data_IF_597436096581
#
_entry.id   IF_597436096581
#
_cell.length_a   1.000
_cell.length_b   1.000
_cell.length_c   1.000
_cell.angle_alpha   90.00
_cell.angle_beta   90.00
_cell.angle_gamma   90.00
#
_symmetry.space_group_name_H-M   'P 1'
#
loop_
_entity.id
_entity.type
_entity.pdbx_description
1 polymer ?
#
# COMPACT_ATOMS: atom_id res chain seq x y z
N UNK A 1 20.29 -36.86 6.02
CA UNK A 1 20.03 -34.95 6.42
C UNK A 1 19.92 -34.50 7.65
N UNK A 2 20.14 -33.91 8.64
CA UNK A 2 19.81 -33.61 9.76
C UNK A 2 18.27 -33.08 10.10
N UNK A 3 17.42 -33.75 10.60
CA UNK A 3 16.40 -33.01 10.67
C UNK A 3 15.93 -31.50 11.27
N UNK A 4 16.83 -31.32 12.16
CA UNK A 4 17.37 -30.16 12.95
C UNK A 4 17.52 -29.25 12.16
N UNK A 5 18.18 -29.48 10.73
CA UNK A 5 19.34 -28.48 10.04
C UNK A 5 18.31 -28.10 8.71
N UNK A 6 17.34 -28.87 8.21
CA UNK A 6 15.63 -28.41 8.12
C UNK A 6 15.18 -27.61 8.30
N UNK A 7 14.77 -27.68 9.79
CA UNK A 7 14.11 -26.68 10.38
C UNK A 7 14.45 -25.51 10.52
N UNK A 8 16.00 -24.96 10.53
CA UNK A 8 16.34 -23.96 11.02
C UNK A 8 16.18 -23.70 9.29
N UNK A 9 16.65 -24.17 8.22
CA UNK A 9 16.63 -23.51 6.84
C UNK A 9 15.17 -23.33 7.19
N UNK A 10 14.47 -24.20 6.75
CA UNK A 10 12.78 -23.53 7.00
C UNK A 10 12.66 -22.15 7.60
N UNK A 11 12.95 -21.58 8.72
CA UNK A 11 12.50 -20.73 9.26
C UNK A 11 13.39 -19.37 8.83
N UNK A 12 14.63 -19.61 7.72
CA UNK A 12 15.66 -18.80 7.36
C UNK A 12 14.47 -18.77 5.89
N UNK A 13 13.81 -19.63 5.22
CA UNK A 13 14.12 -19.65 3.60
C UNK A 13 14.09 -18.18 3.09
N UNK A 14 12.61 -17.45 3.60
CA UNK A 14 12.53 -16.10 3.13
C UNK A 14 14.02 -15.36 2.84
N UNK A 15 14.10 -14.99 4.14
CA UNK A 15 15.79 -14.14 3.93
C UNK A 15 16.70 -14.91 3.24
N UNK A 16 17.04 -16.40 3.02
CA UNK A 16 17.86 -16.80 2.25
C UNK A 16 17.46 -16.40 0.58
N UNK A 17 16.09 -16.53 0.52
CA UNK A 17 15.77 -15.98 -0.94
C UNK A 17 15.58 -14.59 -1.37
N UNK A 18 15.09 -13.61 -0.42
CA UNK A 18 15.95 -12.30 -0.25
C UNK A 18 17.36 -11.83 -0.57
N UNK A 19 18.37 -12.77 0.04
CA UNK A 19 20.07 -12.31 -0.04
C UNK A 19 19.89 -12.78 -1.75
N UNK A 20 19.22 -13.71 -2.17
CA UNK A 20 19.42 -14.31 -3.32
C UNK A 20 19.26 -13.35 -4.17
N UNK A 21 18.42 -12.81 -4.36
CA UNK A 21 17.37 -12.33 -5.16
C UNK A 21 18.49 -10.44 -5.23
N UNK A 22 18.76 -10.80 -3.95
CA UNK A 22 19.72 -8.91 -4.12
C UNK A 22 21.30 -9.15 -4.83
N UNK A 23 21.83 -10.42 -4.62
CA UNK A 23 22.97 -10.92 -5.18
C UNK A 23 22.71 -11.40 -6.38
N UNK A 24 21.56 -11.38 -7.36
CA UNK A 24 21.22 -11.60 -8.86
C UNK A 24 21.34 -10.25 -9.01
N UNK A 25 20.45 -9.67 -8.78
CA UNK A 25 20.35 -8.28 -9.10
C UNK A 25 21.50 -7.08 -9.25
N UNK A 26 22.30 -7.38 -7.71
CA UNK A 26 23.61 -6.74 -7.76
C UNK A 26 24.86 -7.34 -8.58
N UNK A 27 24.58 -8.49 -9.00
CA UNK A 27 25.76 -8.96 -10.08
C UNK A 27 25.37 -8.62 -11.30
N UNK A 28 24.07 -8.58 -12.15
CA UNK A 28 23.29 -8.21 -13.07
C UNK A 28 23.69 -7.14 -13.71
N UNK A 29 23.43 -5.94 -12.59
CA UNK A 29 23.40 -4.58 -12.94
C UNK A 29 23.66 -3.57 -11.95
N UNK A 30 25.12 -4.08 -11.63
CA UNK A 30 26.17 -3.05 -9.98
C UNK A 30 25.65 -1.92 -10.77
N UNK A 31 25.89 -1.03 -11.56
CA UNK A 31 26.06 0.22 -12.03
C UNK A 31 24.58 0.81 -11.98
N UNK A 32 23.87 0.20 -11.69
CA UNK A 32 22.57 0.69 -11.42
C UNK A 32 21.45 0.22 -9.93
N UNK A 33 22.09 -1.04 -9.67
CA UNK A 33 21.38 -1.49 -8.67
C UNK A 33 22.00 -0.67 -7.29
N UNK A 34 23.14 -0.46 -7.31
CA UNK A 34 24.27 0.34 -5.43
C UNK A 34 24.17 1.61 -5.98
N UNK A 35 23.10 2.45 -7.23
CA UNK A 35 23.29 4.09 -7.09
C UNK A 35 22.28 4.47 -5.52
N UNK A 36 22.64 5.79 -5.35
CA UNK A 36 22.06 6.01 -4.51
C UNK A 36 20.50 6.37 -4.99
N UNK A 37 20.18 6.74 -5.99
CA UNK A 37 18.60 6.89 -6.81
C UNK A 37 18.12 6.14 -6.42
N UNK A 38 18.86 4.71 -6.75
CA UNK A 38 18.05 3.09 -6.77
C UNK A 38 16.96 2.57 -5.44
N UNK A 39 18.61 3.07 -4.19
CA UNK A 39 18.37 3.00 -3.06
C UNK A 39 17.34 3.75 -2.21
N UNK A 40 16.96 5.45 -2.66
CA UNK A 40 16.10 6.12 -2.35
C UNK A 40 14.71 5.29 -2.73
N UNK A 41 14.49 4.78 -3.79
CA UNK A 41 13.56 4.83 -4.81
C UNK A 41 12.56 3.38 -3.77
N UNK A 42 14.10 2.59 -3.58
CA UNK A 42 13.35 1.84 -2.74
C UNK A 42 12.77 1.65 -1.62
N UNK A 43 13.58 2.93 -1.28
CA UNK A 43 13.28 2.88 0.88
C UNK A 43 11.85 3.69 0.65
N UNK A 44 11.50 4.59 -0.40
CA UNK A 44 10.20 5.39 -0.94
C UNK A 44 9.42 4.39 -1.08
N UNK A 45 8.96 2.95 -1.65
CA UNK A 45 8.28 2.13 -1.97
C UNK A 45 7.96 1.28 -0.63
N UNK A 46 9.29 1.16 0.27
CA UNK A 46 8.86 0.02 1.27
C UNK A 46 8.19 1.17 1.92
N UNK A 47 8.16 2.25 2.07
CA UNK A 47 7.72 3.80 3.25
C UNK A 47 5.81 3.44 2.98
N UNK A 48 5.95 3.63 1.55
CA UNK A 48 4.73 3.63 0.98
C UNK A 48 3.62 2.28 0.98
N UNK A 49 3.94 1.27 1.16
CA UNK A 49 3.56 0.14 1.61
C UNK A 49 3.27 -0.28 2.94
N UNK A 50 4.72 0.45 3.49
CA UNK A 50 4.40 0.75 4.87
C UNK A 50 3.09 1.63 5.85
N UNK A 51 2.73 2.09 5.23
CA UNK A 51 2.02 2.91 5.55
C UNK A 51 0.39 2.36 5.16
N UNK A 52 0.54 1.72 4.28
CA UNK A 52 -0.62 0.54 4.33
C UNK A 52 -0.89 -0.35 4.86
N UNK A 53 0.27 -1.03 5.55
CA UNK A 53 0.48 -2.13 6.49
C UNK A 53 0.35 -1.57 7.82
N UNK A 54 0.56 -0.19 8.42
CA UNK A 54 -0.27 0.19 9.44
C UNK A 54 -1.38 0.07 10.01
N UNK A 55 -2.24 0.91 8.23
CA UNK A 55 -3.51 -0.11 8.03
C UNK A 55 -4.00 -1.11 8.72
N UNK A 56 -3.45 -1.56 8.02
CA UNK A 56 -4.27 -3.23 8.04
C UNK A 56 -4.26 -4.10 9.34
N UNK A 57 -2.91 -3.76 9.56
CA UNK A 57 -2.39 -4.01 11.42
C UNK A 57 -3.71 -4.22 12.31
N UNK A 58 -4.21 -2.92 12.19
CA UNK A 58 -5.33 -2.71 13.24
C UNK A 58 -6.70 -3.40 12.85
N UNK A 59 -6.65 -3.66 11.43
CA UNK A 59 -7.98 -4.65 11.17
C UNK A 59 -7.15 -6.43 11.67
N UNK A 60 -5.99 -6.78 11.19
CA UNK A 60 -5.24 -8.04 11.75
C UNK A 60 -5.47 -8.26 13.46
N UNK A 61 -5.28 -7.45 14.17
CA UNK A 61 -5.74 -7.38 15.59
C UNK A 61 -7.39 -7.76 16.02
N UNK A 62 -8.39 -7.14 15.18
CA UNK A 62 -9.18 -7.55 15.41
C UNK A 62 -9.78 -9.30 14.93
N UNK A 63 -8.68 -9.74 14.54
CA UNK A 63 -8.63 -11.20 13.73
C UNK A 63 -9.46 -11.02 12.43
N UNK A 64 -9.41 -9.92 11.62
CA UNK A 64 -10.06 -9.77 10.50
C UNK A 64 -9.37 -9.96 9.44
N UNK A 65 -9.23 -10.39 8.29
CA UNK A 65 -8.17 -10.19 7.13
C UNK A 65 -8.82 -9.47 6.12
N UNK A 66 -8.50 -8.40 5.34
CA UNK A 66 -9.36 -7.35 4.13
C UNK A 66 -7.77 -7.67 3.38
N UNK A 67 -8.28 -8.15 1.70
CA UNK A 67 -7.20 -8.60 0.84
C UNK A 67 -7.97 -7.08 -0.23
N UNK A 68 -9.03 -6.20 0.22
CA UNK A 68 -9.91 -5.63 -1.19
C UNK A 68 -8.67 -4.07 -0.89
N UNK A 69 -7.82 -4.03 0.45
CA UNK A 69 -6.96 -3.23 0.08
C UNK A 69 -6.03 -2.18 -1.13
N UNK A 70 -5.60 -3.19 -1.26
CA UNK A 70 -4.70 -3.05 -2.71
C UNK A 70 -5.50 -2.00 -3.56
N UNK A 71 -6.75 -3.19 -3.73
CA UNK A 71 -7.32 -2.13 -4.81
C UNK A 71 -8.36 -0.98 -4.75
N UNK A 72 -8.23 -0.93 -3.20
CA UNK A 72 -9.35 0.37 -2.49
C UNK A 72 -8.15 1.51 -2.48
N UNK A 73 -7.07 1.32 -2.17
CA UNK A 73 -5.47 2.06 -2.77
C UNK A 73 -5.86 2.32 -4.23
N UNK A 74 -5.64 1.82 -4.63
CA UNK A 74 -5.32 1.97 -6.63
C UNK A 74 -7.37 3.09 -7.07
N UNK A 75 -8.18 2.69 -6.32
CA UNK A 75 -9.26 3.54 -6.51
C UNK A 75 -9.57 4.78 -6.19
N UNK A 76 -8.53 4.64 -4.62
CA UNK A 76 -8.33 6.32 -4.19
C UNK A 76 -7.31 6.95 -5.19
N UNK A 77 -6.50 6.26 -6.01
CA UNK A 77 -5.86 7.09 -7.07
C UNK A 77 -6.73 7.78 -8.49
N UNK A 78 -7.36 6.68 -8.44
CA UNK A 78 -8.19 7.20 -9.93
C UNK A 78 -9.27 7.92 -9.32
N UNK A 79 -10.12 7.38 -8.37
CA UNK A 79 -11.30 8.80 -8.17
C UNK A 79 -10.38 10.64 -8.17
N UNK A 80 -9.57 10.34 -7.69
CA UNK A 80 -8.72 11.62 -6.86
C UNK A 80 -8.36 12.20 -8.61
N UNK A 81 -7.81 11.38 -9.52
CA UNK A 81 -7.04 11.72 -10.11
C UNK A 81 -8.72 12.19 -11.40
N UNK A 82 -9.44 11.57 -11.30
CA UNK A 82 -10.78 11.82 -12.28
C UNK A 82 -11.24 13.05 -11.71
N UNK A 83 -11.66 13.27 -10.43
CA UNK A 83 -12.23 14.61 -10.17
C UNK A 83 -11.04 16.11 -10.43
N UNK A 84 -9.71 15.44 -10.32
CA UNK A 84 -8.70 16.79 -10.44
C UNK A 84 -9.16 17.24 -12.23
N UNK A 85 -9.20 16.07 -13.06
CA UNK A 85 -8.75 16.28 -14.26
C UNK A 85 -10.85 17.10 -14.69
N UNK A 86 -11.33 16.72 -14.24
CA UNK A 86 -13.29 17.66 -14.10
C UNK A 86 -12.87 18.56 -13.57
N UNK A 87 -11.76 19.65 -12.86
CA UNK A 87 -11.51 20.65 -12.79
C UNK A 87 -11.53 21.21 -10.83
N UNK A 88 -11.91 20.38 -10.56
CA UNK A 88 -12.48 20.14 -8.91
C UNK A 88 -10.89 20.40 -8.51
N UNK A 89 -10.72 21.23 -7.48
CA UNK A 89 -9.19 21.51 -6.85
C UNK A 89 -8.48 19.84 -5.84
N UNK A 90 -7.54 20.00 -6.22
CA UNK A 90 -6.87 18.95 -6.09
C UNK A 90 -6.84 18.37 -4.20
N UNK A 91 -7.20 19.20 -3.50
CA UNK A 91 -7.27 18.93 -2.00
C UNK A 91 -8.79 18.35 -1.82
N UNK A 92 -9.50 19.37 -2.64
CA UNK A 92 -11.21 18.60 -2.32
C UNK A 92 -11.00 16.52 -2.90
N UNK A 93 -10.46 16.79 -3.94
CA UNK A 93 -10.26 15.22 -4.95
C UNK A 93 -9.64 14.75 -3.92
N UNK A 94 -8.94 14.52 -3.12
CA UNK A 94 -8.48 14.36 -2.35
C UNK A 94 -9.59 13.75 -1.08
N UNK A 95 -10.00 14.27 -0.54
CA UNK A 95 -10.89 14.23 0.53
C UNK A 95 -11.96 13.07 0.14
N UNK A 96 -12.77 13.93 -1.63
CA UNK A 96 -13.66 12.15 -1.81
C UNK A 96 -13.46 11.54 -1.96
N UNK A 97 -11.95 11.12 -2.73
CA UNK A 97 -11.52 9.74 -2.87
C UNK A 97 -11.55 9.02 -1.07
N UNK A 98 -11.35 9.65 -0.74
CA UNK A 98 -10.70 9.03 0.86
C UNK A 98 -11.94 8.79 1.62
N UNK A 99 -13.07 9.69 1.14
CA UNK A 99 -14.61 9.57 1.88
C UNK A 99 -15.32 8.08 0.62
N UNK A 100 -15.03 8.02 -0.68
CA UNK A 100 -15.29 7.28 -1.25
C UNK A 100 -14.49 5.71 -1.02
N UNK A 101 -13.39 5.37 -0.27
CA UNK A 101 -12.47 4.62 -0.10
C UNK A 101 -13.20 3.89 1.61
N UNK A 102 -13.30 4.86 2.52
CA UNK A 102 -14.16 4.51 3.79
C UNK A 102 -15.73 4.02 3.17
N UNK A 103 -16.43 4.62 2.41
CA UNK A 103 -17.80 3.90 2.07
C UNK A 103 -17.65 2.91 1.61
N UNK A 104 -16.56 2.35 0.73
CA UNK A 104 -16.53 1.00 0.51
C UNK A 104 -15.95 -0.16 1.26
N UNK A 105 -15.22 0.52 2.04
CA UNK A 105 -14.53 -0.39 3.20
C UNK A 105 -15.84 -0.49 4.64
N UNK A 106 -16.60 0.31 4.80
CA UNK A 106 -17.73 0.03 5.22
C UNK A 106 -18.72 -0.86 4.88
N UNK A 107 -18.97 -0.39 3.39
CA UNK A 107 -20.00 -1.50 3.22
C UNK A 107 -19.58 -2.94 3.08
N UNK A 108 -18.19 -2.98 2.83
CA UNK A 108 -17.38 -4.61 2.90
C UNK A 108 -17.58 -5.45 4.19
N UNK A 109 -17.58 -4.39 5.52
CA UNK A 109 -17.53 -5.05 6.85
C UNK A 109 -19.02 -5.27 7.29
N UNK A 110 -20.07 -4.02 6.48
CA UNK A 110 -21.34 -4.48 6.67
C UNK A 110 -22.21 -5.69 6.29
N UNK A 111 -21.60 -5.97 5.23
CA UNK A 111 -22.04 -7.46 4.55
C UNK A 111 -21.34 -8.27 5.47
N UNK A 112 -19.90 -8.48 5.74
CA UNK A 112 -19.46 -9.58 6.62
C UNK A 112 -20.46 -9.29 7.96
N UNK A 113 -20.55 -8.37 8.36
CA UNK A 113 -21.04 -8.65 9.61
C UNK A 113 -22.87 -9.37 9.42
N UNK A 114 -23.27 -8.42 8.61
CA UNK A 114 -24.70 -8.55 8.47
C UNK A 114 -25.22 -10.23 7.85
N UNK A 115 -24.35 -10.99 7.15
CA UNK A 115 -24.51 -12.14 6.50
C UNK A 115 -23.67 -13.44 7.23
N UNK A 116 -22.92 -12.62 8.56
CA UNK A 116 -22.03 -13.85 8.85
C UNK A 116 -21.37 -14.24 7.85
N UNK A 117 -20.49 -13.80 6.68
CA UNK A 117 -19.63 -14.33 6.23
C UNK A 117 -18.12 -13.96 6.65
N UNK A 118 -17.22 -14.81 6.56
CA UNK A 118 -16.18 -14.57 6.95
C UNK A 118 -15.19 -13.24 5.96
N UNK A 119 -15.02 -12.05 6.59
CA UNK A 119 -14.30 -10.88 6.25
C UNK A 119 -13.15 -11.44 4.60
N UNK A 120 -12.57 -12.02 4.73
CA UNK A 120 -11.89 -12.47 3.89
C UNK A 120 -12.84 -12.78 2.54
N UNK A 121 -13.58 -13.76 2.65
CA UNK A 121 -14.83 -14.07 1.47
C UNK A 121 -14.85 -12.45 0.77
N UNK A 122 -15.56 -11.81 1.58
CA UNK A 122 -16.45 -10.39 1.13
C UNK A 122 -15.27 -9.89 0.57
N UNK A 123 -13.93 -9.42 1.06
CA UNK A 123 -13.12 -8.44 0.51
C UNK A 123 -12.20 -8.98 -0.59
N UNK A 124 -12.70 -10.45 -0.74
CA UNK A 124 -11.69 -11.10 -2.06
C UNK A 124 -12.86 -10.57 -2.85
N UNK A 125 -14.15 -10.65 -2.92
CA UNK A 125 -15.38 -10.63 -3.86
C UNK A 125 -14.95 -8.74 -4.23
N UNK A 126 -14.88 -7.76 -3.00
CA UNK A 126 -14.91 -6.84 -2.97
C UNK A 126 -13.54 -6.20 -3.56
N UNK A 127 -12.47 -6.64 -3.64
CA UNK A 127 -11.30 -6.65 -5.00
C UNK A 127 -11.72 -6.86 -5.82
N UNK A 128 -12.23 -7.93 -6.13
CA UNK A 128 -13.01 -7.92 -7.86
C UNK A 128 -13.89 -6.64 -8.17
N UNK A 129 -15.22 -6.42 -7.71
CA UNK A 129 -15.79 -5.24 -7.71
C UNK A 129 -15.25 -4.28 -7.82
N UNK A 130 -14.11 -3.53 -6.86
CA UNK A 130 -12.96 -2.45 -7.19
C UNK A 130 -12.35 -2.32 -8.11
N UNK A 131 -11.80 -3.72 -8.70
CA UNK A 131 -11.00 -4.02 -9.93
C UNK A 131 -11.68 -3.35 -10.90
N UNK A 132 -12.98 -3.86 -11.19
CA UNK A 132 -14.15 -3.59 -12.12
C UNK A 132 -13.93 -2.34 -12.50
N UNK A 133 -14.26 -1.72 -11.19
CA UNK A 133 -14.67 -0.12 -11.39
C UNK A 133 -13.30 0.47 -11.50
N UNK A 134 -12.33 0.47 -11.31
CA UNK A 134 -11.08 1.12 -11.62
C UNK A 134 -10.91 1.27 -13.72
N UNK A 135 -11.31 -0.45 -13.82
CA UNK A 135 -11.25 -0.40 -15.12
C UNK A 135 -12.14 0.59 -15.68
N UNK A 136 -13.95 0.74 -15.37
CA UNK A 136 -14.31 1.13 -16.17
C UNK A 136 -14.12 2.76 -15.99
N UNK A 137 -13.63 3.08 -15.04
CA UNK A 137 -13.09 4.49 -14.63
C UNK A 137 -12.43 5.14 -15.41
N UNK A 138 -11.24 4.05 -15.63
CA UNK A 138 -10.30 4.68 -16.61
C UNK A 138 -10.40 4.14 -17.73
N UNK A 139 -11.17 3.12 -18.73
CA UNK A 139 -10.91 2.84 -19.71
C UNK A 139 -9.87 1.81 -20.19
N UNK A 140 -9.23 1.18 -18.90
CA UNK A 140 -8.15 0.59 -18.75
C UNK A 140 -6.59 1.58 -18.77
N UNK A 141 -6.58 2.68 -19.43
CA UNK A 141 -6.10 3.71 -19.85
C UNK A 141 -5.06 4.01 -18.33
N UNK A 142 -3.98 4.38 -18.80
CA UNK A 142 -2.99 5.24 -17.33
C UNK A 142 -3.26 6.45 -17.38
N UNK A 143 -3.58 7.20 -16.16
CA UNK A 143 -4.30 8.89 -16.12
C UNK A 143 -2.95 9.65 -15.66
N UNK A 144 -2.90 10.63 -16.68
CA UNK A 144 -1.71 11.57 -16.83
C UNK A 144 -1.62 12.72 -16.52
N UNK A 145 -0.60 13.93 -15.90
CA UNK A 145 -1.17 15.19 -16.09
C UNK A 145 -1.26 15.36 -14.68
N UNK A 146 -1.22 15.23 -13.68
CA UNK A 146 -1.70 15.35 -11.90
C UNK A 146 -0.86 16.41 -11.81
N UNK A 147 -1.22 17.43 -10.93
CA UNK A 147 -0.30 18.71 -10.24
C UNK A 147 0.99 18.17 -9.53
N UNK A 148 1.70 18.84 -9.62
CA UNK A 148 3.17 19.30 -9.06
C UNK A 148 2.70 18.60 -7.14
N UNK A 149 1.39 19.87 -6.89
CA UNK A 149 1.16 19.54 -5.41
C UNK A 149 0.88 18.06 -4.87
N UNK A 150 0.35 17.17 -5.04
CA UNK A 150 0.15 16.21 -5.28
C UNK A 150 1.35 15.39 -5.16
N UNK A 151 2.24 15.37 -5.99
CA UNK A 151 3.48 14.45 -6.28
C UNK A 151 4.25 14.75 -5.24
N UNK A 152 4.58 15.96 -4.23
CA UNK A 152 5.26 16.02 -3.49
C UNK A 152 5.46 15.70 -2.28
N UNK A 153 4.05 14.56 -1.73
CA UNK A 153 3.55 13.56 -1.11
C UNK A 153 4.32 12.29 -1.22
N UNK A 154 4.46 12.05 -2.50
CA UNK A 154 4.75 11.18 -3.23
C UNK A 154 5.68 10.49 -3.96
N UNK A 155 6.71 12.11 -4.13
CA UNK A 155 8.18 11.89 -5.37
C UNK A 155 8.91 12.72 -4.76
N UNK A 156 8.52 13.70 -3.66
CA UNK A 156 9.69 14.76 -3.24
C UNK A 156 10.88 14.17 -2.21
N UNK A 157 11.25 15.10 -1.98
CA UNK A 157 12.73 14.56 -1.16
C UNK A 157 12.26 16.08 0.47
N UNK A 158 13.12 15.99 1.31
CA UNK A 158 13.41 16.85 2.38
C UNK A 158 14.25 16.21 2.74
N UNK A 159 15.57 16.85 2.90
CA UNK A 159 16.91 17.12 3.26
C UNK A 159 17.34 15.62 3.12
N UNK A 160 17.05 15.24 1.30
CA UNK A 160 17.38 14.27 0.94
C UNK A 160 16.61 13.21 1.06
N UNK A 161 15.76 12.97 2.18
CA UNK A 161 15.42 11.68 2.84
C UNK A 161 13.75 12.19 1.30
N UNK A 162 12.91 10.82 1.33
CA UNK A 162 11.62 10.70 1.03
C UNK A 162 10.84 10.94 1.62
N UNK A 163 9.52 11.84 1.26
CA UNK A 163 9.03 12.68 2.07
C UNK A 163 7.94 11.40 2.58
N UNK A 164 7.47 10.49 1.87
CA UNK A 164 6.85 9.15 1.89
C UNK A 164 7.92 8.57 3.26
N UNK A 165 8.73 8.32 3.67
CA UNK A 165 9.36 7.87 4.75
C UNK A 165 9.15 8.52 5.94
N UNK A 166 9.53 9.72 5.79
CA UNK A 166 9.04 10.60 7.10
C UNK A 166 7.22 10.45 7.50
N UNK A 167 6.51 10.67 6.56
CA UNK A 167 5.23 10.18 6.86
C UNK A 167 5.46 9.15 7.36
N UNK A 168 5.71 8.02 6.73
CA UNK A 168 5.28 6.38 7.72
C UNK A 168 6.11 6.73 8.92
N UNK A 169 6.75 7.16 9.18
CA UNK A 169 8.19 7.14 11.04
C UNK A 169 6.87 7.79 11.55
N UNK A 170 6.43 8.98 11.00
CA UNK A 170 5.61 9.48 12.28
C UNK A 170 4.27 8.77 12.43
N UNK A 171 3.55 8.26 11.50
CA UNK A 171 2.86 7.62 11.40
C UNK A 171 2.95 6.19 12.08
N UNK A 172 4.16 5.64 12.15
CA UNK A 172 4.19 4.34 12.98
C UNK A 172 4.40 4.74 14.50
N UNK A 173 5.19 5.94 14.48
CA UNK A 173 5.06 6.39 16.02
C UNK A 173 3.52 6.41 16.46
N UNK A 174 2.81 7.00 16.21
CA UNK A 174 1.58 7.15 16.59
C UNK A 174 1.02 6.05 16.70
N UNK A 175 1.23 5.06 15.86
CA UNK A 175 0.43 4.02 15.77
C UNK A 175 1.20 2.82 17.06
N UNK A 176 2.38 2.88 17.03
CA UNK A 176 2.71 2.45 18.06
C UNK A 176 2.69 3.00 19.73
N UNK A 177 2.55 4.07 19.63
CA UNK A 177 1.94 4.64 20.85
C UNK A 177 0.44 4.43 21.00
N UNK A 178 -0.65 4.60 20.05
CA UNK A 178 -1.93 4.23 20.46
C UNK A 178 -1.85 2.49 20.72
N UNK A 179 -1.11 1.62 20.38
CA UNK A 179 -0.92 -0.10 20.41
C UNK A 179 -0.75 -0.17 21.81
N UNK A 180 0.42 0.51 22.48
CA UNK A 180 1.19 0.28 23.84
C UNK A 180 0.13 1.05 24.58
N UNK A 181 -0.60 2.10 24.73
CA UNK A 181 -2.10 2.21 25.53
C UNK A 181 -3.32 1.61 25.77
N UNK A 182 -3.37 0.57 24.46
CA UNK A 182 -4.76 -0.14 24.49
C UNK A 182 -4.64 -1.41 24.80
#
# INVERSE_FOLDING_TARGET
MNTTVLIKIKKFVAQILLLLIIIIFAAMKPATFFTLENLLTIIRQVATMGIVALGVSFLMLTGSLDFSVGKVYAFAGVVCALLYKAGISIWISVLISVLACIGISMITGYISMKFGIPMLIVSIAMMQVVDGLNMILTDGATIYGLPESIKFLGQNYILGIPVAVIVFAVLALIVAFILNKT
#
